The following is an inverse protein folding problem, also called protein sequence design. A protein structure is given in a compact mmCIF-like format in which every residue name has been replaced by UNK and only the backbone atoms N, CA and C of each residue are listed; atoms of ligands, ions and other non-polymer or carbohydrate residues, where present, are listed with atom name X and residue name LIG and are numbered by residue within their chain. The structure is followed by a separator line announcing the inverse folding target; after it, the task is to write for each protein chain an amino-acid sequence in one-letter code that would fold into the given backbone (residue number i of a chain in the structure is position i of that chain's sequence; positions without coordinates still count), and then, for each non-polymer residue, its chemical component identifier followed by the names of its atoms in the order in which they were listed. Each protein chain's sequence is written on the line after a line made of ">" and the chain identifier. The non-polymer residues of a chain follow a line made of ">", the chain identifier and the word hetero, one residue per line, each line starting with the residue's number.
data_IF_481045838784
#
_entry.id   IF_481045838784
#
_cell.length_a   1.000
_cell.length_b   1.000
_cell.length_c   1.000
_cell.angle_alpha   90.00
_cell.angle_beta   90.00
_cell.angle_gamma   90.00
#
_symmetry.space_group_name_H-M   'P 1'
#
loop_
_entity.id
_entity.type
_entity.pdbx_description
1 polymer ?
#
# COMPACT_ATOMS: atom_id res chain seq x y z
N UNK A 1 32.86 -1.59 9.47
CA UNK A 1 31.26 -0.91 9.92
C UNK A 1 30.34 -0.69 8.54
N UNK A 2 31.22 -0.56 7.56
CA UNK A 2 30.01 -0.54 6.34
C UNK A 2 29.41 -2.10 6.43
N UNK A 3 29.96 -2.74 6.15
CA UNK A 3 29.56 -4.30 5.33
C UNK A 3 27.80 -4.57 6.50
N UNK A 4 27.83 -4.23 7.78
CA UNK A 4 26.67 -4.56 8.70
C UNK A 4 25.55 -3.52 8.19
N UNK A 5 26.08 -2.41 7.87
CA UNK A 5 24.80 -1.63 7.52
C UNK A 5 24.45 -1.74 5.96
N UNK A 6 25.23 -2.44 5.15
CA UNK A 6 25.56 -2.99 4.12
C UNK A 6 24.29 -4.69 3.32
N UNK A 7 24.71 -4.99 4.76
CA UNK A 7 23.75 -6.40 4.94
C UNK A 7 22.35 -5.95 5.31
N UNK A 8 22.35 -4.72 6.63
CA UNK A 8 21.14 -4.51 7.12
C UNK A 8 19.43 -3.44 5.79
N UNK A 9 20.39 -3.26 4.76
CA UNK A 9 19.79 -2.42 3.76
C UNK A 9 19.75 -3.80 2.56
N UNK A 10 20.49 -5.02 2.74
CA UNK A 10 19.62 -5.85 1.75
C UNK A 10 18.51 -6.40 2.40
N UNK A 11 18.61 -6.62 3.76
CA UNK A 11 17.53 -7.35 4.10
C UNK A 11 16.16 -6.49 3.50
N UNK A 12 16.08 -5.21 3.79
CA UNK A 12 15.03 -3.81 3.40
C UNK A 12 14.66 -4.29 2.06
N UNK A 13 15.92 -4.88 1.13
CA UNK A 13 15.31 -4.82 -0.14
C UNK A 13 14.61 -6.35 -0.24
N UNK A 14 15.02 -7.41 0.54
CA UNK A 14 14.42 -8.36 0.84
C UNK A 14 12.21 -8.37 1.05
N UNK A 15 12.73 -7.31 1.89
CA UNK A 15 11.39 -6.76 2.50
C UNK A 15 10.34 -6.48 0.81
N UNK A 16 10.91 -5.73 0.46
CA UNK A 16 10.60 -4.91 -1.23
C UNK A 16 9.77 -6.25 -1.66
N UNK A 17 11.39 -6.95 -1.80
CA UNK A 17 10.39 -8.36 -2.90
C UNK A 17 9.51 -9.07 -2.31
N UNK A 18 9.36 -9.20 -0.97
CA UNK A 18 8.06 -10.17 -0.21
C UNK A 18 6.85 -9.55 -0.18
N UNK A 19 6.77 -7.68 -0.19
CA UNK A 19 5.84 -7.20 -0.23
C UNK A 19 4.86 -7.36 -1.56
N UNK A 20 6.05 -7.19 -2.73
CA UNK A 20 5.74 -7.10 -4.24
C UNK A 20 4.90 -8.36 -4.42
N UNK A 21 5.46 -10.03 -4.23
CA UNK A 21 4.92 -10.74 -4.23
C UNK A 21 3.51 -11.06 -3.96
N UNK A 22 3.15 -10.71 -2.28
CA UNK A 22 2.24 -10.57 -2.03
C UNK A 22 1.03 -9.60 -2.70
N UNK A 23 1.74 -8.67 -3.08
CA UNK A 23 0.45 -7.53 -4.14
C UNK A 23 0.17 -8.38 -5.61
N UNK A 24 1.01 -8.61 -5.91
CA UNK A 24 0.86 -9.93 -7.04
C UNK A 24 -0.20 -10.79 -7.07
N UNK A 25 -0.27 -11.34 -6.22
CA UNK A 25 -1.35 -12.41 -5.53
C UNK A 25 -2.34 -11.61 -5.63
N UNK A 26 -2.63 -10.45 -4.50
CA UNK A 26 -3.58 -9.47 -4.13
C UNK A 26 -4.47 -9.31 -5.49
N UNK A 27 -3.69 -8.40 -6.69
CA UNK A 27 -3.84 -8.04 -7.57
C UNK A 27 -4.26 -8.78 -9.08
N UNK A 28 -4.04 -9.78 -8.79
CA UNK A 28 -4.51 -11.05 -9.50
C UNK A 28 -6.05 -11.72 -9.16
N UNK A 29 -6.51 -10.63 -8.06
CA UNK A 29 -7.82 -11.26 -7.76
C UNK A 29 -9.09 -10.33 -8.19
N UNK A 30 -10.20 -10.53 -8.97
CA UNK A 30 -10.79 -9.71 -9.66
C UNK A 30 -11.76 -8.90 -8.27
N UNK A 31 -11.65 -9.69 -6.84
CA UNK A 31 -12.41 -8.65 -6.05
C UNK A 31 -11.19 -9.36 -4.46
N UNK A 32 -11.59 -8.38 -3.88
CA UNK A 32 -10.52 -8.67 -2.04
C UNK A 32 -11.35 -9.27 -1.54
N UNK A 33 -11.58 -9.82 -0.76
CA UNK A 33 -12.15 -10.19 0.73
C UNK A 33 -11.85 -9.30 2.04
N UNK A 34 -12.59 -8.92 2.70
CA UNK A 34 -12.56 -8.24 3.86
C UNK A 34 -11.07 -8.41 4.59
N UNK A 35 -11.01 -10.14 5.25
CA UNK A 35 -9.66 -10.60 5.53
C UNK A 35 -8.81 -9.88 4.70
N UNK A 36 -8.58 -9.90 2.94
CA UNK A 36 -7.41 -9.65 2.83
C UNK A 36 -6.94 -8.24 2.98
N UNK A 37 -8.49 -7.46 2.96
CA UNK A 37 -8.48 -5.98 3.13
C UNK A 37 -7.56 -5.68 4.66
N UNK A 38 -8.08 -6.40 5.45
CA UNK A 38 -7.62 -5.59 6.43
C UNK A 38 -6.31 -6.66 6.85
N UNK A 39 -5.84 -7.69 6.24
CA UNK A 39 -4.42 -8.01 5.91
C UNK A 39 -3.32 -6.82 5.18
N UNK A 40 -3.99 -6.87 4.46
CA UNK A 40 -3.11 -5.82 3.48
C UNK A 40 -3.25 -4.29 4.18
N UNK A 41 -3.95 -3.59 4.84
CA UNK A 41 -3.97 -2.44 6.00
C UNK A 41 -3.06 -2.82 6.74
N UNK A 42 -2.51 -4.11 7.71
CA UNK A 42 -1.53 -4.22 8.79
C UNK A 42 -0.24 -4.80 7.73
N UNK A 43 -0.05 -5.16 6.42
CA UNK A 43 1.33 -5.17 6.06
C UNK A 43 1.47 -4.24 5.78
N UNK A 44 0.76 -3.12 5.22
CA UNK A 44 0.97 -1.72 4.60
C UNK A 44 1.63 -0.84 5.64
N UNK A 45 0.81 -0.51 6.60
CA UNK A 45 1.44 0.03 7.67
C UNK A 45 2.42 -0.35 7.91
N UNK A 46 3.40 -1.69 8.51
CA UNK A 46 4.70 -1.73 8.44
C UNK A 46 5.12 -1.69 7.54
N UNK A 47 4.74 -1.74 6.37
CA UNK A 47 6.11 -1.62 4.88
C UNK A 47 6.25 -0.01 4.92
N UNK A 48 5.15 0.68 5.17
CA UNK A 48 5.27 2.18 5.04
C UNK A 48 6.50 2.73 6.03
N UNK A 49 6.35 2.08 7.34
CA UNK A 49 7.04 2.35 8.29
C UNK A 49 8.94 1.88 7.96
N UNK A 50 8.83 1.55 6.89
CA UNK A 50 10.47 0.97 6.38
C UNK A 50 11.43 2.18 5.86
N UNK A 51 10.60 2.64 5.11
CA UNK A 51 11.12 3.69 4.24
C UNK A 51 11.93 4.84 5.93
N UNK A 52 11.00 5.04 6.42
CA UNK A 52 11.65 6.34 7.38
C UNK A 52 13.14 4.94 8.13
N UNK A 53 13.04 3.68 8.10
CA UNK A 53 14.36 3.27 8.86
C UNK A 53 15.01 3.05 7.34
N UNK A 54 14.72 3.36 6.14
CA UNK A 54 15.66 2.70 5.20
C UNK A 54 16.11 3.88 4.77
N UNK A 55 15.88 5.41 4.83
CA UNK A 55 16.47 6.62 4.35
C UNK A 55 17.43 6.82 5.71
N UNK A 56 17.03 6.90 6.94
CA UNK A 56 18.38 6.84 7.69
C UNK A 56 19.36 6.15 7.77
N UNK A 57 19.63 4.63 7.53
CA UNK A 57 20.38 3.83 7.14
C UNK A 57 20.96 3.99 5.93
N UNK A 58 20.81 4.62 5.05
CA UNK A 58 20.75 4.52 3.59
C UNK A 58 21.72 6.14 3.96
N UNK A 59 21.23 7.82 4.58
CA UNK A 59 21.97 8.11 4.79
C UNK A 59 23.39 8.10 5.50
N UNK A 60 23.27 7.55 6.74
CA UNK A 60 24.32 7.23 7.11
C UNK A 60 25.27 6.12 6.23
N UNK A 61 24.80 5.50 5.01
CA UNK A 61 25.87 4.66 4.62
C UNK A 61 26.79 5.58 3.76
N UNK A 62 25.41 6.93 2.93
CA UNK A 62 26.08 7.68 2.27
C UNK A 62 27.05 9.11 2.90
N UNK A 63 26.83 9.17 4.07
CA UNK A 63 27.96 10.14 4.52
C UNK A 63 29.16 9.26 5.18
N UNK A 64 29.56 7.86 5.14
CA UNK A 64 30.50 7.38 5.37
C UNK A 64 31.08 6.15 4.36
N UNK A 65 31.04 6.77 3.03
CA UNK A 65 30.91 6.29 1.86
C UNK A 65 32.63 6.83 1.20
N UNK A 66 33.34 6.38 1.41
CA UNK A 66 34.62 6.40 0.11
C UNK A 66 34.35 7.05 -1.00
N UNK A 67 32.45 6.35 -1.68
CA UNK A 67 32.15 6.81 -3.19
C UNK A 67 30.65 7.08 -2.99
N UNK A 68 29.90 8.55 -2.52
CA UNK A 68 29.54 8.65 -2.36
C UNK A 68 28.45 9.02 -3.71
N UNK A 69 28.74 8.73 -4.76
CA UNK A 69 27.39 8.78 -6.25
C UNK A 69 27.14 6.98 -6.18
N UNK A 70 27.77 5.91 -5.96
CA UNK A 70 27.57 4.43 -6.06
C UNK A 70 26.41 4.56 -4.62
N UNK A 71 26.86 5.34 -3.65
CA UNK A 71 25.64 5.27 -2.18
C UNK A 71 24.21 5.63 -3.00
N UNK A 72 24.06 7.22 -3.97
CA UNK A 72 23.54 7.46 -3.84
C UNK A 72 22.40 6.79 -5.33
N UNK A 73 22.94 6.30 -6.33
CA UNK A 73 22.40 5.76 -7.24
C UNK A 73 21.29 3.93 -6.53
N UNK A 74 22.18 3.72 -5.08
CA UNK A 74 21.44 2.82 -4.28
C UNK A 74 20.46 3.39 -4.04
N UNK A 75 20.00 4.20 -3.52
CA UNK A 75 18.96 4.76 -3.22
C UNK A 75 17.63 4.53 -3.68
N UNK A 76 18.14 5.81 -4.94
CA UNK A 76 17.15 5.29 -6.39
C UNK A 76 16.91 3.74 -6.39
N UNK A 77 17.77 3.01 -6.80
CA UNK A 77 17.21 1.85 -6.67
C UNK A 77 16.37 1.09 -5.99
N UNK A 78 16.44 1.76 -4.61
CA UNK A 78 15.60 1.30 -4.08
C UNK A 78 14.07 2.21 -3.75
N UNK A 79 14.04 2.94 -3.74
CA UNK A 79 13.03 3.93 -4.27
C UNK A 79 11.79 4.09 -5.13
N UNK A 80 12.21 3.72 -6.19
CA UNK A 80 11.61 3.34 -7.41
C UNK A 80 10.94 1.95 -7.35
N UNK A 81 11.37 0.99 -6.88
CA UNK A 81 9.97 -0.19 -6.71
C UNK A 81 9.45 0.02 -5.21
N UNK A 82 10.24 0.76 -4.00
CA UNK A 82 9.15 1.14 -2.94
C UNK A 82 7.74 2.06 -3.51
N UNK A 83 7.77 3.07 -3.83
CA UNK A 83 6.79 3.96 -4.21
C UNK A 83 5.98 3.15 -5.39
N UNK A 84 6.47 2.42 -6.11
CA UNK A 84 5.47 1.98 -6.92
C UNK A 84 4.52 0.52 -6.27
N UNK A 85 5.29 0.33 -4.91
CA UNK A 85 4.61 -0.79 -4.08
C UNK A 85 3.20 -0.31 -3.21
N UNK A 86 3.97 0.48 -2.82
CA UNK A 86 2.99 1.86 -1.85
C UNK A 86 2.03 2.72 -2.94
N UNK A 87 2.01 2.55 -4.15
CA UNK A 87 1.04 3.26 -4.89
C UNK A 87 -0.33 1.67 -5.43
N UNK A 88 0.46 0.86 -5.64
CA UNK A 88 -0.28 -0.54 -5.35
C UNK A 88 -0.78 -0.60 -5.04
N UNK A 89 -0.47 -0.73 -3.19
CA UNK A 89 -1.36 -1.03 -1.90
C UNK A 89 -2.31 -0.19 -1.75
N UNK A 90 -2.19 0.92 -1.80
CA UNK A 90 -2.73 2.25 -2.06
C UNK A 90 -4.14 2.06 -2.81
N UNK A 91 -3.92 1.50 -3.79
CA UNK A 91 -4.88 1.24 -5.03
C UNK A 91 -5.87 0.29 -4.50
N UNK A 92 -5.43 -0.68 -4.25
CA UNK A 92 -6.39 -1.72 -3.88
C UNK A 92 -7.39 -1.89 -2.81
N UNK A 93 -6.77 -0.95 -1.76
CA UNK A 93 -7.78 -0.18 -0.40
C UNK A 93 -8.78 0.29 -0.69
N UNK A 94 -8.36 1.64 -1.99
CA UNK A 94 -9.15 2.50 -2.26
C UNK A 94 -10.25 2.07 -2.81
N UNK A 95 -10.02 0.53 -4.13
CA UNK A 95 -10.76 -0.11 -4.80
C UNK A 95 -11.65 -0.65 -4.10
N UNK A 96 -10.98 -1.60 -2.80
CA UNK A 96 -12.72 -2.21 -1.88
C UNK A 96 -13.63 -1.19 -1.31
N UNK A 97 -12.94 0.31 -1.16
CA UNK A 97 -13.74 1.19 -0.16
C UNK A 97 -15.42 1.57 -1.11
N UNK A 98 -14.46 1.75 -2.48
CA UNK A 98 -15.51 2.52 -3.15
C UNK A 98 -16.44 1.15 -4.00
N UNK A 99 -16.41 -0.25 -3.40
CA UNK A 99 -17.61 -1.11 -3.90
C UNK A 99 -18.42 -1.45 -2.72
N UNK A 100 -17.92 -0.93 -1.62
CA UNK A 100 -19.00 -1.46 0.06
C UNK A 100 -19.67 -0.12 0.11
N UNK A 101 -19.96 0.91 -0.71
CA UNK A 101 -20.99 2.27 -1.11
C UNK A 101 -21.47 2.08 -1.44
N UNK A 102 -21.38 1.02 -2.65
CA UNK A 102 -22.35 0.86 -3.87
C UNK A 102 -23.65 0.16 -3.50
N UNK A 103 -23.46 -1.17 -2.64
CA UNK A 103 -24.15 -2.03 -2.28
C UNK A 103 -25.44 -1.68 -1.02
N UNK A 104 -25.29 -0.54 -0.54
CA UNK A 104 -26.65 0.26 0.58
C UNK A 104 -27.62 0.99 -0.30
N UNK A 105 -27.20 1.36 -1.83
CA UNK A 105 -28.64 2.61 -1.84
C UNK A 105 -29.33 1.48 -2.93
N UNK A 106 -29.49 0.37 -2.70
CA UNK A 106 -30.46 -0.30 -3.89
C UNK A 106 -31.69 -0.61 -3.24
N UNK A 107 -31.77 -0.69 -1.73
CA UNK A 107 -32.97 -1.15 -1.18
C UNK A 107 -34.32 0.16 -0.89
N UNK A 108 -33.92 1.26 -1.33
CA UNK A 108 -35.01 2.67 -0.93
C UNK A 108 -35.97 2.39 -1.88
N UNK A 109 -37.14 1.53 -1.55
CA UNK A 109 -38.35 1.61 -2.37
C UNK A 109 -39.31 2.64 -2.56
N UNK A 110 -39.39 3.67 -3.14
CA UNK A 110 -40.45 4.56 -3.21
C UNK A 110 -41.63 4.33 -2.63
N UNK A 111 -41.93 4.21 -1.31
CA UNK A 111 -43.67 4.39 -1.29
C UNK A 111 -45.06 5.65 -1.70
N UNK A 112 -44.84 4.81 -2.81
CA UNK A 112 -46.12 6.35 -3.62
C UNK A 112 -47.46 5.71 -2.36
N UNK A 113 -47.32 7.09 -1.28
CA UNK A 113 -48.89 6.82 -0.99
C UNK A 113 -50.05 7.55 -0.99
N UNK A 114 -50.73 6.99 -1.66
CA UNK A 114 -52.51 7.34 -2.62
C UNK A 114 -52.86 8.40 -1.94
N UNK A 115 -53.57 9.51 -2.67
CA UNK A 115 -54.44 10.85 -3.01
C UNK A 115 -55.46 10.64 -2.00
N UNK A 116 -55.60 11.68 -1.16
CA UNK A 116 -56.36 11.75 -0.38
C UNK A 116 -57.58 12.79 -1.16
N UNK A 117 -59.01 12.16 -1.43
CA UNK A 117 -59.76 12.85 -1.55
C UNK A 117 -60.81 13.08 -0.22
N UNK A 118 -60.47 14.49 -0.27
CA UNK A 118 -61.54 15.21 0.27
C UNK A 118 -62.60 15.82 -0.69
N UNK A 119 -63.71 15.36 -1.01
CA UNK A 119 -64.74 16.90 -0.88
C UNK A 119 -66.18 16.49 -1.16
N UNK A 120 -67.11 17.08 -0.68
CA UNK A 120 -68.82 16.92 -0.64
C UNK A 120 -69.34 15.81 -0.12
#
# INVERSE_FOLDING_TARGET
>A
MSDKLVKRRSSMKAKLTIFSAYLNVLNSCDNLSNLQIIELEARFEKFNALYTEFDKLQTEIEVSSDNPDEAYATREQFEQPYYSLVAMARSLLLGSDNKSQRRDNKDSVPEKHSLSLEER
#
